data_IF_218445420083
#
_entry.id   IF_218445420083
#
_cell.length_a   1.000
_cell.length_b   1.000
_cell.length_c   1.000
_cell.angle_alpha   90.00
_cell.angle_beta   90.00
_cell.angle_gamma   90.00
#
_symmetry.space_group_name_H-M   'P 1'
#
loop_
_entity.id
_entity.type
_entity.pdbx_description
1 polymer ?
#
# COMPACT_ATOMS: atom_id res chain seq x y z
N UNK A 1 7.91 13.95 -78.89
CA UNK A 1 9.26 13.32 -77.81
C UNK A 1 8.17 13.05 -76.60
N UNK A 2 7.54 12.47 -76.38
CA UNK A 2 5.91 12.43 -75.44
C UNK A 2 6.73 11.39 -74.15
N UNK A 3 7.38 11.56 -73.15
CA UNK A 3 7.90 10.97 -72.11
C UNK A 3 6.39 10.28 -71.59
N UNK A 4 6.16 9.30 -71.46
CA UNK A 4 5.42 8.34 -71.40
C UNK A 4 5.32 7.78 -69.99
N UNK A 5 4.97 8.06 -68.30
CA UNK A 5 4.97 7.82 -67.23
C UNK A 5 5.03 6.29 -66.46
N UNK A 6 5.88 5.95 -66.42
CA UNK A 6 6.22 4.82 -65.76
C UNK A 6 5.14 4.85 -64.34
N UNK A 7 4.06 4.00 -64.34
CA UNK A 7 3.53 3.59 -63.11
C UNK A 7 4.43 2.37 -62.26
N UNK A 8 5.06 3.14 -61.01
CA UNK A 8 5.40 2.18 -60.52
C UNK A 8 4.46 1.23 -59.31
N UNK A 9 4.57 0.05 -60.31
CA UNK A 9 3.70 -1.12 -59.57
C UNK A 9 4.22 -1.19 -58.08
N UNK A 10 3.70 -1.21 -57.08
CA UNK A 10 3.73 -1.50 -55.77
C UNK A 10 4.54 -2.74 -55.75
N UNK A 11 5.15 -2.86 -54.82
CA UNK A 11 5.87 -4.66 -54.68
C UNK A 11 4.63 -5.27 -53.82
N UNK A 12 4.07 -6.71 -54.51
CA UNK A 12 3.50 -7.32 -53.16
C UNK A 12 4.22 -7.50 -52.46
N UNK A 13 2.96 -7.68 -50.91
CA UNK A 13 3.47 -8.04 -49.67
C UNK A 13 3.50 -9.35 -49.01
N UNK A 14 4.69 -9.28 -48.43
CA UNK A 14 4.85 -10.99 -48.64
C UNK A 14 4.09 -11.40 -46.95
N UNK A 15 3.29 -12.29 -47.27
CA UNK A 15 2.32 -12.73 -46.20
C UNK A 15 2.23 -14.07 -46.38
N UNK A 16 2.51 -15.13 -45.69
CA UNK A 16 2.29 -16.18 -44.92
C UNK A 16 2.10 -16.67 -43.89
N UNK A 17 0.89 -16.38 -43.87
CA UNK A 17 0.01 -17.21 -42.66
C UNK A 17 0.79 -18.93 -42.31
N UNK A 18 0.50 -19.86 -41.62
CA UNK A 18 0.90 -21.17 -41.36
C UNK A 18 0.10 -21.76 -42.20
N UNK A 19 -1.19 -21.29 -43.03
CA UNK A 19 -2.19 -21.74 -44.19
C UNK A 19 -1.58 -21.39 -45.57
N UNK A 20 -0.64 -20.67 -45.89
CA UNK A 20 0.14 -20.26 -46.75
C UNK A 20 -1.22 -19.91 -48.05
N UNK A 21 -2.29 -19.25 -48.07
CA UNK A 21 -3.55 -18.54 -48.12
C UNK A 21 -2.86 -17.32 -48.40
N UNK A 22 -3.41 -16.19 -49.49
CA UNK A 22 -3.24 -14.81 -49.90
C UNK A 22 -4.27 -14.25 -48.75
N UNK A 23 -3.65 -13.21 -48.37
CA UNK A 23 -4.22 -12.33 -47.90
C UNK A 23 -5.51 -12.06 -47.97
N UNK A 24 -6.75 -12.35 -46.94
CA UNK A 24 -8.08 -12.03 -47.01
C UNK A 24 -8.27 -11.00 -45.94
N UNK A 25 -8.59 -9.51 -46.29
CA UNK A 25 -8.70 -8.62 -45.42
C UNK A 25 -9.79 -8.71 -44.38
N UNK A 26 -10.94 -9.33 -44.86
CA UNK A 26 -11.96 -9.77 -43.91
C UNK A 26 -11.89 -11.04 -43.26
N UNK A 27 -10.54 -11.54 -42.54
CA UNK A 27 -10.50 -12.04 -41.02
C UNK A 27 -9.55 -11.21 -40.52
N UNK A 28 -9.75 -11.86 -39.56
CA UNK A 28 -9.08 -11.39 -38.40
C UNK A 28 -7.79 -11.87 -38.13
N UNK A 29 -6.51 -10.79 -37.75
CA UNK A 29 -4.99 -11.26 -38.05
C UNK A 29 -4.75 -11.04 -36.58
N UNK A 30 -3.48 -12.05 -36.15
CA UNK A 30 -2.89 -11.66 -34.77
C UNK A 30 -0.96 -11.27 -35.79
N UNK A 31 -0.38 -10.51 -35.05
CA UNK A 31 1.10 -10.13 -35.40
C UNK A 31 1.69 -10.53 -34.23
N UNK A 32 2.78 -11.52 -35.07
CA UNK A 32 4.10 -12.45 -33.96
C UNK A 32 4.98 -11.06 -33.28
N UNK A 33 5.27 -11.03 -31.90
CA UNK A 33 5.89 -10.07 -31.38
C UNK A 33 7.41 -10.52 -31.58
N UNK A 34 7.86 -11.50 -32.54
CA UNK A 34 9.29 -12.01 -32.29
C UNK A 34 9.93 -10.86 -34.01
N UNK A 35 9.00 -12.03 -35.38
CA UNK A 35 9.32 -11.84 -36.54
C UNK A 35 8.28 -11.10 -37.06
N UNK A 36 7.22 -9.94 -36.85
CA UNK A 36 6.12 -9.17 -37.31
C UNK A 36 5.63 -9.91 -38.19
N UNK A 37 5.42 -11.18 -38.73
CA UNK A 37 4.61 -11.46 -39.30
C UNK A 37 3.31 -11.82 -38.93
N UNK A 38 1.99 -11.65 -39.81
CA UNK A 38 0.90 -11.48 -39.97
C UNK A 38 0.16 -13.34 -39.67
N UNK A 39 -0.71 -13.67 -39.12
CA UNK A 39 -1.34 -15.18 -38.63
C UNK A 39 -2.83 -14.93 -38.74
N UNK A 40 -3.36 -15.84 -39.41
CA UNK A 40 -5.34 -15.46 -39.36
C UNK A 40 -5.27 -15.92 -37.98
N UNK A 41 -6.17 -15.74 -37.22
CA UNK A 41 -6.46 -16.00 -35.75
C UNK A 41 -6.83 -17.31 -35.47
N UNK A 42 -7.67 -18.03 -36.75
CA UNK A 42 -7.86 -19.37 -36.82
C UNK A 42 -6.99 -20.51 -37.01
N UNK A 43 -5.73 -19.73 -37.62
CA UNK A 43 -4.68 -20.79 -37.96
C UNK A 43 -3.52 -21.16 -36.95
N UNK A 44 -3.84 -20.28 -36.01
CA UNK A 44 -2.72 -20.46 -34.81
C UNK A 44 -3.60 -20.90 -33.52
N UNK A 45 -3.24 -21.91 -32.90
CA UNK A 45 -3.45 -22.35 -31.18
C UNK A 45 -3.69 -21.20 -30.36
N UNK A 46 -4.87 -20.92 -29.85
CA UNK A 46 -5.22 -20.19 -28.47
C UNK A 46 -4.49 -20.16 -27.71
N UNK A 47 -3.40 -20.12 -27.25
CA UNK A 47 -2.76 -19.60 -26.23
C UNK A 47 -2.30 -18.02 -26.09
N UNK A 48 -3.81 -17.13 -26.01
CA UNK A 48 -3.69 -16.34 -25.20
C UNK A 48 -3.93 -16.69 -24.13
N UNK A 49 -3.12 -16.73 -22.86
CA UNK A 49 -3.12 -15.96 -21.45
C UNK A 49 -4.55 -15.26 -20.99
N UNK A 50 -5.29 -15.43 -20.19
CA UNK A 50 -6.48 -14.46 -19.57
C UNK A 50 -5.91 -13.77 -19.28
N UNK A 51 -4.73 -13.34 -19.22
CA UNK A 51 -3.83 -12.12 -18.49
C UNK A 51 -3.41 -11.45 -19.26
N UNK A 52 -3.41 -10.29 -19.70
CA UNK A 52 -3.51 -9.22 -20.96
C UNK A 52 -1.96 -9.12 -21.15
N UNK A 53 -0.68 -10.04 -20.79
CA UNK A 53 0.74 -9.47 -20.84
C UNK A 53 1.68 -10.08 -21.50
N UNK A 54 1.02 -11.50 -22.48
CA UNK A 54 2.34 -11.89 -23.31
C UNK A 54 1.41 -11.82 -24.58
N UNK A 55 2.80 -11.28 -25.32
CA UNK A 55 2.74 -10.74 -26.74
C UNK A 55 2.40 -12.58 -27.44
N UNK A 56 1.41 -12.25 -28.39
CA UNK A 56 1.69 -13.72 -29.64
C UNK A 56 3.36 -14.14 -29.86
N UNK A 57 3.55 -15.03 -30.11
CA UNK A 57 4.67 -15.61 -30.62
C UNK A 57 4.49 -16.76 -31.49
N UNK A 58 4.44 -16.68 -32.57
CA UNK A 58 3.98 -17.79 -33.94
C UNK A 58 5.41 -18.73 -33.74
N UNK A 59 4.02 -20.29 -34.15
CA UNK A 59 4.62 -21.43 -33.82
C UNK A 59 6.74 -21.85 -34.34
N UNK A 60 6.78 -20.88 -35.26
CA UNK A 60 8.36 -21.23 -36.06
C UNK A 60 9.43 -20.31 -34.93
N UNK A 61 8.87 -19.16 -34.55
CA UNK A 61 9.63 -18.46 -33.14
C UNK A 61 9.41 -19.12 -31.92
N UNK A 62 9.01 -20.09 -31.87
CA UNK A 62 8.95 -20.95 -30.66
C UNK A 62 9.80 -22.00 -30.62
N UNK A 63 9.69 -22.37 -32.15
CA UNK A 63 10.64 -23.83 -32.38
C UNK A 63 12.20 -23.15 -31.82
N UNK A 64 12.64 -21.97 -32.07
CA UNK A 64 13.95 -21.31 -32.01
C UNK A 64 13.99 -20.95 -30.35
N UNK A 65 13.02 -21.64 -29.86
CA UNK A 65 13.29 -21.39 -27.86
C UNK A 65 14.12 -22.69 -27.68
N UNK A 66 15.72 -22.79 -27.08
CA UNK A 66 15.99 -23.97 -26.84
C UNK A 66 15.15 -24.80 -25.71
N UNK A 67 14.67 -25.63 -25.94
CA UNK A 67 14.31 -26.04 -24.58
C UNK A 67 15.36 -26.09 -23.46
N UNK A 68 15.12 -25.71 -22.32
CA UNK A 68 15.69 -25.82 -21.35
C UNK A 68 15.71 -28.42 -21.07
N UNK A 69 17.21 -28.36 -20.33
CA UNK A 69 17.31 -29.86 -20.56
C UNK A 69 15.98 -30.52 -19.73
N UNK A 70 15.75 -31.70 -20.17
CA UNK A 70 14.33 -32.28 -19.91
C UNK A 70 15.10 -33.27 -18.18
N UNK A 71 14.64 -32.61 -17.15
CA UNK A 71 14.64 -32.91 -15.66
C UNK A 71 13.82 -34.40 -15.94
N UNK A 72 14.14 -35.43 -15.01
CA UNK A 72 13.27 -36.89 -15.35
C UNK A 72 12.55 -36.63 -14.09
N UNK A 73 11.36 -37.30 -14.96
CA UNK A 73 10.03 -37.10 -13.76
C UNK A 73 10.23 -38.36 -12.83
N UNK A 74 10.85 -37.39 -11.30
CA UNK A 74 10.09 -37.83 -9.77
C UNK A 74 9.49 -36.75 -9.20
N UNK A 75 8.26 -37.27 -8.60
CA UNK A 75 7.48 -36.34 -8.06
C UNK A 75 8.61 -35.81 -6.79
N UNK A 76 8.97 -34.49 -6.97
CA UNK A 76 9.57 -33.62 -5.64
C UNK A 76 8.38 -32.73 -5.45
N UNK A 77 8.20 -32.41 -4.32
CA UNK A 77 7.52 -30.86 -3.91
C UNK A 77 8.29 -30.19 -4.94
N UNK A 78 7.69 -29.21 -5.69
CA UNK A 78 8.51 -27.95 -6.46
C UNK A 78 9.23 -26.90 -5.01
N UNK A 79 10.54 -26.79 -5.27
CA UNK A 79 11.05 -26.29 -4.39
C UNK A 79 10.51 -25.15 -4.44
N UNK A 80 10.41 -24.50 -3.00
CA UNK A 80 9.79 -23.44 -2.74
C UNK A 80 11.01 -22.81 -2.55
N UNK A 81 11.42 -21.35 -3.15
CA UNK A 81 12.72 -21.10 -3.11
C UNK A 81 13.11 -20.91 -1.41
N UNK A 82 13.87 -21.51 -1.17
CA UNK A 82 14.61 -21.90 0.18
C UNK A 82 15.07 -20.43 0.89
N UNK A 83 14.48 -19.96 1.86
CA UNK A 83 15.44 -18.95 2.53
C UNK A 83 16.72 -19.24 2.69
N UNK A 84 17.53 -18.59 2.35
CA UNK A 84 19.16 -18.82 2.82
C UNK A 84 19.67 -18.60 4.26
N UNK A 85 19.88 -19.41 4.38
CA UNK A 85 20.44 -19.88 5.97
C UNK A 85 21.90 -20.02 6.28
N UNK A 86 22.97 -19.59 6.45
CA UNK A 86 24.29 -19.68 6.77
C UNK A 86 25.12 -18.50 7.21
N UNK A 87 26.46 -18.34 6.93
CA UNK A 87 27.32 -17.37 7.63
C UNK A 87 28.20 -17.04 5.85
N UNK A 88 27.72 -16.32 5.41
CA UNK A 88 28.36 -15.38 4.10
C UNK A 88 27.90 -14.04 4.07
N UNK A 89 29.46 -13.04 4.34
CA UNK A 89 29.56 -11.95 5.00
C UNK A 89 29.06 -11.04 3.81
N UNK A 90 29.40 -11.41 2.26
CA UNK A 90 29.01 -10.60 1.45
C UNK A 90 27.83 -10.68 1.25
N UNK A 91 27.03 -11.34 1.32
CA UNK A 91 25.27 -11.21 1.28
C UNK A 91 24.42 -10.68 2.51
N UNK A 92 25.08 -10.59 3.62
CA UNK A 92 24.66 -9.69 4.67
C UNK A 92 24.48 -8.49 4.39
N UNK A 93 22.94 -8.26 4.29
CA UNK A 93 22.59 -6.78 3.44
C UNK A 93 22.64 -5.53 4.61
N UNK A 94 24.17 -5.83 4.63
CA UNK A 94 24.57 -3.97 4.79
C UNK A 94 25.00 -2.55 4.02
N UNK A 95 24.01 -2.56 3.26
CA UNK A 95 23.81 -1.71 1.91
C UNK A 95 23.15 -0.96 2.75
N UNK A 96 22.18 -1.44 3.57
CA UNK A 96 20.89 -0.23 4.05
C UNK A 96 21.97 0.62 5.51
N UNK A 97 22.24 -0.35 6.49
CA UNK A 97 23.13 0.00 7.34
C UNK A 97 23.80 1.40 6.74
N UNK A 98 24.98 1.32 5.90
CA UNK A 98 25.91 1.96 5.17
C UNK A 98 24.89 3.22 4.98
N UNK A 99 23.91 3.09 4.56
CA UNK A 99 23.11 4.45 3.57
C UNK A 99 22.59 5.05 5.09
N UNK A 100 22.55 4.46 5.97
CA UNK A 100 21.79 5.25 6.99
C UNK A 100 22.80 5.94 7.47
N UNK A 101 24.14 5.25 8.19
CA UNK A 101 25.18 5.52 8.63
C UNK A 101 25.37 7.04 7.83
N UNK A 102 25.98 7.34 6.35
CA UNK A 102 26.00 8.08 5.27
C UNK A 102 25.28 9.88 6.27
N UNK A 103 23.94 8.97 6.67
CA UNK A 103 23.34 10.17 6.17
C UNK A 103 22.21 10.35 8.12
N UNK A 104 23.01 9.82 8.59
CA UNK A 104 22.74 9.89 9.80
C UNK A 104 23.19 11.45 10.76
N UNK A 105 23.80 11.88 10.38
CA UNK A 105 24.34 13.46 10.77
C UNK A 105 22.93 14.22 10.70
N UNK A 106 22.18 14.39 9.29
CA UNK A 106 21.08 14.76 9.16
C UNK A 106 19.70 14.36 9.62
N UNK A 107 19.24 13.40 10.30
CA UNK A 107 18.14 12.69 11.35
C UNK A 107 18.31 13.51 12.66
N UNK A 108 16.71 14.38 12.39
CA UNK A 108 16.37 14.97 13.81
C UNK A 108 15.49 13.89 14.65
N UNK A 109 16.10 13.94 15.88
CA UNK A 109 14.99 13.60 16.62
C UNK A 109 13.80 14.36 17.06
N UNK A 110 12.15 13.63 16.83
CA UNK A 110 11.21 14.70 16.77
C UNK A 110 10.50 14.56 17.99
N UNK A 111 9.79 15.87 17.97
CA UNK A 111 9.14 15.96 19.24
C UNK A 111 7.80 15.45 18.87
N UNK A 112 7.28 14.00 18.76
CA UNK A 112 6.55 13.40 18.99
C UNK A 112 5.94 13.13 20.04
N UNK A 113 4.62 13.41 20.29
CA UNK A 113 3.86 13.43 22.08
C UNK A 113 3.97 11.95 22.46
N UNK A 114 3.73 11.42 23.72
CA UNK A 114 4.48 10.09 24.24
C UNK A 114 2.96 10.54 25.47
N UNK A 115 1.89 9.60 24.91
CA UNK A 115 0.75 9.57 25.69
C UNK A 115 0.67 8.44 26.36
N UNK A 116 -0.39 8.49 27.56
CA UNK A 116 -1.04 7.37 28.29
C UNK A 116 -2.06 6.78 27.30
N UNK A 117 -2.24 5.38 27.40
CA UNK A 117 -3.70 4.63 26.96
C UNK A 117 -4.45 5.91 26.96
N UNK A 118 -5.01 5.95 28.06
CA UNK A 118 -6.61 6.41 28.58
C UNK A 118 -6.99 8.07 27.87
N UNK A 119 -5.40 8.34 27.41
CA UNK A 119 -5.58 9.95 26.70
C UNK A 119 -6.34 9.71 25.17
N UNK A 120 -5.48 8.54 24.74
CA UNK A 120 -5.95 8.11 23.43
C UNK A 120 -7.21 7.53 23.00
N UNK A 121 -8.35 8.49 23.01
CA UNK A 121 -9.37 8.86 22.81
C UNK A 121 -9.93 8.96 21.26
N UNK A 122 -10.96 9.13 21.35
CA UNK A 122 -11.55 9.64 19.40
C UNK A 122 -12.19 11.09 20.00
N UNK A 123 -12.62 11.37 21.05
CA UNK A 123 -12.93 12.84 21.44
C UNK A 123 -11.66 13.61 21.23
N UNK A 124 -10.20 13.25 22.42
CA UNK A 124 -9.08 13.60 22.12
C UNK A 124 -8.32 13.63 20.87
N UNK A 125 -8.29 12.89 19.86
CA UNK A 125 -8.07 13.38 18.37
C UNK A 125 -9.18 14.17 17.78
N UNK A 126 -10.57 14.25 18.13
CA UNK A 126 -11.51 15.73 17.49
C UNK A 126 -10.76 16.54 18.21
N UNK A 127 -10.58 16.71 19.34
CA UNK A 127 -10.00 18.04 19.93
C UNK A 127 -8.60 18.67 19.28
N UNK A 128 -7.54 17.44 19.65
CA UNK A 128 -6.09 17.98 18.76
C UNK A 128 -5.92 17.38 17.82
N UNK A 129 -6.60 17.06 17.19
CA UNK A 129 -6.31 16.85 16.20
C UNK A 129 -5.51 15.39 15.75
N UNK A 130 -5.71 14.51 14.45
CA UNK A 130 -4.31 13.41 14.24
C UNK A 130 -3.71 13.82 13.08
N UNK A 131 -2.66 14.28 13.60
CA UNK A 131 -1.47 15.33 12.28
C UNK A 131 -0.80 15.10 12.12
N UNK A 132 0.15 14.38 13.38
CA UNK A 132 1.58 13.97 13.78
C UNK A 132 1.53 12.90 14.55
N UNK A 133 2.72 12.38 14.08
CA UNK A 133 2.99 10.70 15.04
C UNK A 133 3.24 10.87 16.81
N UNK A 134 2.49 9.57 17.20
CA UNK A 134 2.64 9.67 18.37
C UNK A 134 2.83 8.33 18.74
N UNK A 135 3.26 8.30 20.01
CA UNK A 135 3.75 7.10 20.46
C UNK A 135 2.51 7.13 21.74
N UNK A 136 2.38 5.66 22.25
CA UNK A 136 1.66 5.73 23.52
C UNK A 136 2.44 4.39 24.48
N UNK A 137 2.47 4.34 25.90
CA UNK A 137 3.71 4.26 26.32
C UNK A 137 4.04 2.55 26.40
N UNK A 138 2.26 2.04 26.48
CA UNK A 138 2.46 0.37 26.17
C UNK A 138 0.75 0.26 25.52
N UNK A 139 0.21 -0.62 25.45
CA UNK A 139 -1.32 -0.54 25.20
C UNK A 139 -2.17 -0.48 26.50
N UNK A 140 -1.95 -0.59 27.40
CA UNK A 140 -2.87 -0.40 28.61
C UNK A 140 -3.52 1.08 28.66
N UNK A 141 -5.14 0.86 28.80
CA UNK A 141 -5.55 2.41 28.62
C UNK A 141 -6.03 2.22 26.92
N UNK A 142 -5.97 1.37 25.91
CA UNK A 142 -6.19 1.39 24.84
C UNK A 142 -7.38 0.67 24.55
N UNK A 143 -7.63 -0.23 25.21
CA UNK A 143 -8.66 -1.18 25.01
C UNK A 143 -8.26 -2.01 24.00
N UNK A 144 -7.07 -2.86 23.97
CA UNK A 144 -6.47 -3.36 22.80
C UNK A 144 -6.15 -4.28 23.74
N UNK A 145 -6.39 -5.69 22.91
CA UNK A 145 -5.98 -6.70 23.37
C UNK A 145 -4.69 -7.63 22.46
N UNK A 146 -3.84 -8.11 22.85
CA UNK A 146 -2.58 -8.60 22.11
C UNK A 146 -1.69 -9.49 23.03
N UNK A 147 -1.40 -10.90 22.35
CA UNK A 147 -0.57 -11.48 23.57
C UNK A 147 0.78 -11.09 23.72
N UNK A 148 1.78 -10.89 24.55
CA UNK A 148 2.66 -10.32 25.13
C UNK A 148 3.83 -10.75 25.03
N UNK A 149 3.83 -12.44 24.58
CA UNK A 149 4.76 -12.71 23.97
C UNK A 149 4.53 -14.06 22.83
N UNK A 150 4.09 -13.63 21.89
CA UNK A 150 3.92 -13.96 20.67
C UNK A 150 5.49 -13.91 19.90
N UNK A 151 5.51 -15.48 19.85
CA UNK A 151 6.63 -15.79 18.74
C UNK A 151 6.39 -16.48 17.54
N UNK A 152 7.05 -16.14 16.33
CA UNK A 152 7.17 -16.36 14.84
C UNK A 152 6.62 -18.07 15.05
N UNK A 153 7.18 -18.84 15.51
CA UNK A 153 7.00 -20.57 15.85
C UNK A 153 5.44 -20.71 16.08
N UNK A 154 4.93 -19.53 17.34
CA UNK A 154 3.47 -20.00 17.69
C UNK A 154 3.01 -18.85 16.17
N UNK A 155 3.00 -17.62 15.66
CA UNK A 155 2.05 -17.66 14.77
C UNK A 155 2.21 -18.07 13.18
N UNK A 156 3.35 -19.22 13.03
CA UNK A 156 2.99 -19.97 11.94
C UNK A 156 2.01 -21.63 12.48
N UNK A 157 2.33 -21.77 13.93
CA UNK A 157 1.40 -22.92 14.30
C UNK A 157 -0.17 -22.66 14.27
N UNK A 158 -0.24 -21.22 14.54
CA UNK A 158 -1.38 -20.94 14.77
C UNK A 158 -2.44 -20.47 13.36
N UNK A 159 -1.58 -19.25 12.30
CA UNK A 159 -2.19 -19.23 11.10
C UNK A 159 -2.15 -20.13 10.03
N UNK A 160 -1.07 -21.33 10.58
CA UNK A 160 -0.62 -22.52 9.30
C UNK A 160 0.68 -22.31 8.98
N UNK A 161 1.24 -23.68 9.71
CA UNK A 161 2.65 -23.85 9.02
C UNK A 161 2.77 -23.58 7.33
N UNK A 162 2.01 -24.28 6.69
CA UNK A 162 1.79 -24.13 4.98
C UNK A 162 1.32 -22.62 4.04
N UNK A 163 0.60 -21.98 4.59
CA UNK A 163 0.24 -20.41 4.19
C UNK A 163 1.46 -19.62 4.02
N UNK A 164 1.18 -19.52 3.15
CA UNK A 164 2.30 -18.73 1.89
C UNK A 164 2.23 -17.15 2.00
N UNK A 165 3.28 -16.45 2.49
CA UNK A 165 3.44 -14.53 3.02
C UNK A 165 4.44 -14.26 2.05
N UNK A 166 4.17 -12.68 1.64
CA UNK A 166 4.92 -12.04 0.50
C UNK A 166 6.19 -12.06 1.28
N UNK A 167 6.90 -12.43 1.67
CA UNK A 167 8.65 -12.16 1.75
C UNK A 167 9.55 -11.46 1.27
N UNK A 168 10.10 -9.83 1.88
CA UNK A 168 10.56 -9.03 1.32
C UNK A 168 12.65 -9.81 1.41
N UNK A 169 13.08 -10.01 -0.30
CA UNK A 169 14.56 -9.83 0.53
C UNK A 169 15.03 -8.23 0.71
N UNK A 170 15.73 -8.08 1.43
CA UNK A 170 15.72 -6.66 2.00
C UNK A 170 17.05 -5.96 1.13
N UNK A 171 17.71 -6.66 0.51
CA UNK A 171 18.83 -6.68 -0.33
C UNK A 171 18.47 -6.03 -1.54
N UNK A 172 17.74 -6.94 -2.35
CA UNK A 172 16.84 -6.20 -3.33
C UNK A 172 15.49 -5.67 -3.48
N UNK A 173 15.03 -5.49 -2.82
CA UNK A 173 14.03 -5.07 -2.01
C UNK A 173 12.58 -5.85 -3.32
N UNK A 174 12.90 -7.02 -3.20
CA UNK A 174 12.12 -7.79 -4.08
C UNK A 174 11.21 -8.99 -3.03
N UNK A 175 9.71 -9.39 -3.28
CA UNK A 175 9.57 -10.25 -2.57
C UNK A 175 8.84 -11.25 -3.21
N UNK A 176 9.88 -12.35 -2.33
CA UNK A 176 9.53 -13.91 -2.79
C UNK A 176 8.49 -14.95 -1.90
N UNK A 177 7.80 -15.59 -2.25
CA UNK A 177 6.64 -16.54 -1.27
C UNK A 177 7.11 -17.17 -0.77
N UNK A 178 6.88 -17.40 0.55
CA UNK A 178 8.07 -18.10 1.75
C UNK A 178 6.67 -18.61 2.71
N UNK A 179 6.56 -20.11 2.91
CA UNK A 179 5.49 -20.42 4.12
C UNK A 179 6.08 -20.43 5.19
N UNK A 180 5.10 -19.98 5.66
CA UNK A 180 5.61 -20.03 7.84
C UNK A 180 6.33 -20.83 8.43
N UNK A 181 6.36 -22.20 7.86
CA UNK A 181 7.26 -23.25 8.78
C UNK A 181 8.41 -22.77 8.83
N UNK A 182 9.32 -22.20 6.80
CA UNK A 182 10.43 -22.07 5.97
C UNK A 182 10.64 -21.14 6.98
N UNK A 183 9.63 -19.65 7.41
CA UNK A 183 10.28 -18.47 7.47
C UNK A 183 10.43 -18.75 9.24
N UNK A 184 9.91 -19.59 10.04
CA UNK A 184 9.83 -19.74 11.84
C UNK A 184 11.49 -20.17 11.90
N UNK A 185 11.43 -21.20 11.04
CA UNK A 185 12.77 -21.99 10.48
C UNK A 185 14.14 -21.24 10.18
N UNK A 186 13.79 -20.52 9.19
CA UNK A 186 14.83 -19.14 9.03
C UNK A 186 14.95 -17.75 10.15
N UNK A 187 14.17 -17.60 10.63
CA UNK A 187 13.60 -16.80 12.11
C UNK A 187 14.43 -16.91 12.96
N UNK A 188 14.34 -18.35 13.33
CA UNK A 188 15.00 -18.75 14.80
C UNK A 188 16.73 -19.49 14.31
N UNK A 189 16.81 -19.24 13.21
CA UNK A 189 18.35 -19.85 13.05
C UNK A 189 18.83 -18.63 13.47
N UNK A 190 20.46 -18.71 14.32
CA UNK A 190 21.29 -17.66 14.41
C UNK A 190 22.03 -17.48 13.31
N UNK A 191 22.37 -18.17 12.68
CA UNK A 191 22.82 -18.23 10.74
C UNK A 191 21.93 -17.85 9.93
N UNK A 192 22.38 -16.63 9.19
CA UNK A 192 21.14 -15.92 8.34
C UNK A 192 22.37 -15.27 6.86
N UNK A 193 22.70 -15.94 5.96
CA UNK A 193 23.35 -15.71 5.08
C UNK A 193 22.48 -14.02 4.50
N UNK A 194 21.08 -14.19 4.12
CA UNK A 194 20.73 -13.08 3.72
C UNK A 194 19.26 -12.54 4.90
N UNK A 195 18.97 -11.09 4.62
CA UNK A 195 18.27 -10.42 5.61
C UNK A 195 16.65 -10.48 4.89
N UNK A 196 15.66 -11.65 5.22
CA UNK A 196 14.61 -11.49 5.33
C UNK A 196 13.49 -10.54 5.87
N UNK A 197 12.24 -9.99 5.27
CA UNK A 197 11.05 -8.98 6.06
C UNK A 197 9.97 -9.90 5.88
N UNK A 198 9.25 -9.92 6.67
CA UNK A 198 7.61 -10.37 6.22
C UNK A 198 6.56 -9.47 7.14
N UNK A 199 6.59 -8.01 5.90
CA UNK A 199 5.27 -7.16 5.96
C UNK A 199 3.91 -7.43 6.02
N UNK A 200 3.50 -8.10 5.69
CA UNK A 200 2.24 -8.33 4.54
C UNK A 200 1.39 -9.33 5.34
N UNK A 201 2.14 -10.12 6.20
CA UNK A 201 0.87 -10.97 6.96
C UNK A 201 -0.34 -10.83 7.12
N UNK A 202 -1.31 -10.77 6.41
CA UNK A 202 -2.48 -9.99 7.08
C UNK A 202 -2.94 -11.41 8.01
N UNK A 203 -3.66 -11.34 8.61
CA UNK A 203 -4.33 -12.63 9.38
C UNK A 203 -5.86 -12.63 10.33
N UNK A 204 -6.57 -11.17 9.43
CA UNK A 204 -7.92 -11.37 9.83
C UNK A 204 -8.76 -13.02 9.65
N UNK A 205 -8.69 -13.44 8.65
CA UNK A 205 -9.20 -14.77 8.37
C UNK A 205 -8.82 -16.19 9.33
N UNK A 206 -8.18 -15.56 10.54
CA UNK A 206 -7.41 -16.78 10.58
C UNK A 206 -7.18 -16.92 12.26
N UNK A 207 -7.13 -18.24 12.71
CA UNK A 207 -7.29 -18.41 14.26
C UNK A 207 -6.75 -17.11 15.14
N UNK A 208 -5.52 -16.36 14.30
CA UNK A 208 -4.59 -15.42 15.46
C UNK A 208 -5.71 -14.10 15.52
N UNK A 209 -6.57 -13.85 14.75
CA UNK A 209 -7.62 -12.71 14.95
C UNK A 209 -8.49 -12.90 16.19
N UNK A 210 -8.42 -14.49 16.49
CA UNK A 210 -9.19 -14.17 18.23
C UNK A 210 -8.17 -13.70 19.31
N UNK A 211 -7.04 -13.38 18.73
CA UNK A 211 -6.43 -13.50 20.07
C UNK A 211 -5.94 -12.03 19.79
N UNK A 212 -6.49 -10.90 19.16
CA UNK A 212 -5.69 -9.86 18.64
C UNK A 212 -7.08 -8.27 18.70
N UNK A 213 -7.59 -7.80 19.46
CA UNK A 213 -8.44 -6.75 19.42
C UNK A 213 -7.37 -5.12 19.67
N UNK A 214 -7.84 -4.82 17.97
CA UNK A 214 -7.07 -3.61 18.09
C UNK A 214 -7.49 -2.24 18.58
N UNK A 215 -6.70 -1.28 19.13
CA UNK A 215 -7.17 -0.06 20.07
C UNK A 215 -8.24 0.84 19.24
N UNK A 216 -9.15 0.99 20.43
CA UNK A 216 -10.16 1.15 20.96
C UNK A 216 -10.35 2.54 19.56
N UNK A 217 -10.27 3.44 19.89
CA UNK A 217 -9.64 4.54 19.22
C UNK A 217 -9.50 4.24 17.48
N UNK A 218 -9.22 3.39 17.30
CA UNK A 218 -8.88 2.50 15.73
C UNK A 218 -9.97 2.32 15.48
N UNK A 219 -10.75 1.42 16.05
CA UNK A 219 -12.39 0.55 15.71
C UNK A 219 -12.76 1.80 15.71
N UNK A 220 -12.72 3.38 16.34
CA UNK A 220 -14.19 3.86 16.47
C UNK A 220 -13.92 4.68 15.12
N UNK A 221 -12.32 4.56 14.96
CA UNK A 221 -12.22 5.78 13.25
C UNK A 221 -12.15 4.47 11.93
N UNK A 222 -12.25 3.41 12.24
CA UNK A 222 -11.85 3.30 11.23
C UNK A 222 -13.38 3.40 9.89
N UNK A 223 -13.20 3.59 8.90
CA UNK A 223 -14.66 4.00 7.83
C UNK A 223 -14.78 2.47 7.41
N UNK A 224 -13.80 1.76 7.66
CA UNK A 224 -14.39 0.17 6.83
C UNK A 224 -15.34 -0.60 8.13
N UNK A 225 -14.64 -0.14 9.04
CA UNK A 225 -15.39 -1.19 10.38
C UNK A 225 -17.12 -0.40 10.01
N UNK A 226 -17.02 1.00 9.89
CA UNK A 226 -18.46 1.55 9.77
C UNK A 226 -19.28 1.35 9.02
N UNK A 227 -18.68 1.55 7.41
CA UNK A 227 -19.51 1.64 6.42
C UNK A 227 -19.63 0.21 5.71
N UNK A 228 -18.64 -0.26 5.44
CA UNK A 228 -18.54 -1.85 4.90
C UNK A 228 -19.51 -2.49 4.90
N UNK A 229 -20.41 -2.68 4.04
CA UNK A 229 -21.80 -3.36 4.08
C UNK A 229 -21.36 -4.85 4.41
N UNK A 230 -22.32 -5.23 5.65
CA UNK A 230 -22.16 -6.67 6.11
C UNK A 230 -22.71 -8.08 4.57
N UNK A 231 -23.63 -6.82 3.28
CA UNK A 231 -24.05 -8.51 2.53
C UNK A 231 -22.76 -7.72 1.38
N UNK A 232 -21.62 -7.31 1.79
CA UNK A 232 -19.98 -7.81 0.96
C UNK A 232 -18.96 -8.20 2.15
N UNK A 233 -19.42 -9.17 3.14
CA UNK A 233 -18.65 -8.92 4.19
C UNK A 233 -17.01 -10.06 3.61
N UNK A 234 -16.93 -10.87 2.79
CA UNK A 234 -16.16 -11.80 2.26
C UNK A 234 -14.95 -10.64 1.09
N UNK A 235 -15.50 -9.20 0.54
CA UNK A 235 -14.87 -8.83 -0.22
C UNK A 235 -14.37 -7.57 0.67
N UNK A 236 -14.61 -7.97 1.46
CA UNK A 236 -13.47 -6.26 2.77
C UNK A 236 -12.72 -6.17 2.50
N UNK A 237 -11.89 -5.63 2.23
CA UNK A 237 -10.36 -5.26 2.21
C UNK A 237 -9.46 -5.95 3.38
N UNK A 238 -8.42 -6.74 3.27
CA UNK A 238 -8.15 -7.50 3.96
C UNK A 238 -6.68 -6.57 4.48
N UNK A 239 -6.69 -5.13 5.33
CA UNK A 239 -6.10 -4.41 5.49
C UNK A 239 -5.64 -3.71 6.93
N UNK A 240 -6.96 -4.25 7.47
CA UNK A 240 -6.98 -3.89 9.14
C UNK A 240 -6.39 -4.65 9.93
N UNK A 241 -5.56 -5.66 9.94
CA UNK A 241 -4.58 -6.50 10.74
C UNK A 241 -3.27 -6.97 10.58
N UNK A 242 -2.35 -6.67 11.10
CA UNK A 242 -1.01 -7.69 10.14
C UNK A 242 -0.20 -7.84 11.39
N UNK A 243 0.56 -9.49 11.22
CA UNK A 243 1.56 -10.08 12.11
C UNK A 243 2.78 -9.63 11.31
N UNK A 244 4.10 -8.42 11.71
CA UNK A 244 5.12 -8.16 10.82
C UNK A 244 5.89 -8.60 11.78
N UNK A 245 6.96 -9.42 11.14
CA UNK A 245 8.10 -10.06 11.81
C UNK A 245 9.08 -9.76 11.00
N UNK A 246 10.34 -9.27 11.52
CA UNK A 246 11.66 -8.55 10.86
C UNK A 246 12.77 -9.13 11.56
N UNK A 247 13.35 -9.59 10.77
CA UNK A 247 15.11 -9.72 11.11
C UNK A 247 15.60 -8.68 11.50
N UNK A 248 16.94 -8.70 12.09
CA UNK A 248 17.91 -8.00 12.61
C UNK A 248 18.39 -7.17 11.33
N UNK A 249 18.55 -5.42 11.15
CA UNK A 249 18.88 -4.78 9.77
C UNK A 249 17.81 -5.08 8.65
N UNK A 250 16.34 -5.23 8.99
CA UNK A 250 15.86 -5.36 7.90
C UNK A 250 15.74 -4.08 7.73
N UNK A 251 15.50 -3.18 6.52
CA UNK A 251 15.01 -1.86 5.77
C UNK A 251 13.78 -2.29 4.47
N UNK A 252 12.90 -1.33 5.54
CA UNK A 252 11.69 -0.89 4.06
C UNK A 252 11.92 0.66 3.65
N UNK A 253 12.39 0.89 2.31
CA UNK A 253 12.57 2.28 2.10
C UNK A 253 11.30 3.04 2.70
N UNK A 254 11.40 4.25 1.51
CA UNK A 254 10.71 5.71 2.08
C UNK A 254 9.28 5.23 0.97
N UNK A 255 8.28 4.99 1.63
CA UNK A 255 6.93 4.89 1.55
C UNK A 255 5.84 5.85 2.34
N UNK A 256 4.86 5.32 1.46
CA UNK A 256 3.66 5.92 2.02
C UNK A 256 2.47 5.24 1.85
N UNK A 257 2.03 4.80 2.82
CA UNK A 257 1.00 3.82 3.06
C UNK A 257 -0.50 4.14 2.21
N UNK A 258 -0.65 2.70 1.77
CA UNK A 258 -1.48 2.61 0.53
C UNK A 258 -2.95 3.71 0.71
N UNK A 259 -3.65 4.21 -0.12
CA UNK A 259 -4.58 4.86 -0.01
C UNK A 259 -4.41 6.35 1.31
N UNK A 260 -3.08 6.46 1.54
CA UNK A 260 -3.04 7.29 2.53
C UNK A 260 -3.95 6.83 4.15
N UNK A 261 -4.09 5.87 3.94
CA UNK A 261 -4.33 5.25 5.42
C UNK A 261 -3.53 5.41 6.46
N UNK A 262 -3.90 5.67 7.99
CA UNK A 262 -3.64 6.07 9.16
C UNK A 262 -3.18 4.31 9.57
N UNK A 263 -2.25 4.40 10.56
CA UNK A 263 -1.69 3.25 11.18
C UNK A 263 -1.79 3.12 12.14
N UNK A 264 -2.22 1.80 13.21
CA UNK A 264 -1.25 1.52 14.73
C UNK A 264 -0.23 0.59 14.41
N UNK A 265 0.50 0.60 15.25
CA UNK A 265 2.19 0.00 14.77
C UNK A 265 2.25 -0.48 16.71
N UNK A 266 2.11 -1.69 17.28
CA UNK A 266 2.32 -2.27 18.59
C UNK A 266 3.25 -3.31 18.26
N UNK A 267 4.52 -2.60 19.12
CA UNK A 267 6.09 -3.56 19.27
C UNK A 267 5.69 -4.59 20.32
N UNK A 268 6.03 -5.93 19.68
CA UNK A 268 5.73 -7.08 20.85
C UNK A 268 6.68 -6.81 21.43
N UNK A 269 7.94 -7.22 20.68
CA UNK A 269 9.33 -7.80 20.55
C UNK A 269 10.70 -7.29 19.84
N UNK A 270 11.30 -6.53 20.51
CA UNK A 270 12.23 -6.04 19.68
C UNK A 270 12.21 -4.00 19.40
N UNK A 271 12.81 -3.58 18.26
CA UNK A 271 12.36 -2.19 18.26
C UNK A 271 12.16 -2.09 16.80
N UNK A 272 11.95 -0.82 16.38
CA UNK A 272 12.12 -0.35 15.06
C UNK A 272 12.38 1.31 15.39
N UNK A 273 13.13 1.49 14.32
CA UNK A 273 13.40 3.01 13.92
C UNK A 273 12.95 3.21 12.39
N UNK A 274 11.96 4.36 12.77
CA UNK A 274 10.78 5.63 11.79
C UNK A 274 11.89 6.22 11.27
N UNK A 275 11.73 6.47 10.17
CA UNK A 275 12.45 7.82 9.44
C UNK A 275 11.37 8.43 8.39
N UNK A 276 11.03 9.54 9.37
CA UNK A 276 9.66 10.13 8.77
C UNK A 276 10.20 11.69 7.98
N UNK A 277 9.54 11.88 7.08
CA UNK A 277 9.09 13.50 5.91
C UNK A 277 8.00 13.68 6.31
N UNK A 278 7.70 14.92 6.64
CA UNK A 278 6.18 15.46 6.71
C UNK A 278 5.26 15.31 5.77
N UNK A 279 4.07 15.30 5.75
CA UNK A 279 3.72 14.89 4.48
C UNK A 279 3.00 16.46 3.70
N UNK A 280 4.02 17.08 3.15
CA UNK A 280 3.79 18.67 2.40
C UNK A 280 3.25 18.44 1.12
N UNK A 281 3.02 19.24 0.04
CA UNK A 281 3.16 19.59 -1.50
C UNK A 281 4.82 19.20 -1.47
N UNK A 282 5.34 20.21 -0.82
CA UNK A 282 6.85 19.85 -1.25
C UNK A 282 7.33 18.43 -1.37
N UNK A 283 6.78 18.10 -0.30
CA UNK A 283 7.69 16.25 -0.08
C UNK A 283 7.21 15.58 -0.98
N UNK A 284 5.56 15.55 -1.27
CA UNK A 284 4.97 14.73 -2.17
C UNK A 284 5.50 14.86 -3.64
N UNK A 285 5.86 16.37 -4.16
CA UNK A 285 6.55 16.21 -5.36
C UNK A 285 7.90 15.74 -5.11
N UNK A 286 8.57 15.91 -4.15
CA UNK A 286 9.66 14.78 -4.25
C UNK A 286 9.61 13.61 -4.20
N UNK A 287 8.50 13.24 -3.74
CA UNK A 287 8.72 11.68 -3.49
C UNK A 287 7.98 11.04 -4.61
N UNK A 288 6.98 11.73 -5.60
CA UNK A 288 6.77 11.69 -6.63
C UNK A 288 8.11 11.30 -7.92
N UNK A 289 8.86 12.46 -7.75
CA UNK A 289 10.24 12.71 -8.52
C UNK A 289 11.11 11.45 -8.29
N UNK A 290 11.06 10.86 -7.12
CA UNK A 290 12.08 9.95 -6.96
C UNK A 290 11.63 8.56 -7.59
N UNK A 291 10.03 8.62 -7.71
CA UNK A 291 9.52 7.27 -8.25
C UNK A 291 9.58 7.26 -9.75
N UNK A 292 9.40 8.38 -10.20
CA UNK A 292 9.54 8.65 -11.66
C UNK A 292 10.77 8.89 -12.55
N UNK A 293 11.52 9.43 -11.76
CA UNK A 293 12.56 9.87 -12.55
C UNK A 293 13.86 8.87 -12.89
N UNK A 294 14.82 8.49 -13.47
CA UNK A 294 15.39 7.15 -14.30
C UNK A 294 16.42 7.47 -13.51
N UNK A 295 17.27 8.48 -12.73
CA UNK A 295 18.48 8.45 -11.51
C UNK A 295 17.69 8.39 -10.69
N UNK A 296 18.42 7.36 -9.53
CA UNK A 296 18.19 6.96 -8.52
C UNK A 296 18.66 8.13 -7.49
N UNK A 297 18.09 8.97 -7.08
CA UNK A 297 17.84 9.91 -5.95
C UNK A 297 17.02 9.68 -4.65
N UNK A 298 17.90 9.39 -3.14
CA UNK A 298 17.59 9.05 -2.20
C UNK A 298 17.06 10.08 -1.42
N UNK A 299 15.37 10.08 -1.13
CA UNK A 299 14.96 10.83 -0.22
C UNK A 299 15.65 11.14 1.03
N UNK A 300 16.64 10.81 1.80
CA UNK A 300 17.26 11.23 2.78
C UNK A 300 18.28 12.63 2.60
N UNK A 301 18.44 12.82 0.93
CA UNK A 301 19.31 13.47 0.84
C UNK A 301 18.71 14.66 -0.03
N UNK A 302 17.29 14.59 -0.05
CA UNK A 302 16.30 15.50 -0.99
C UNK A 302 15.19 16.23 0.01
N UNK A 303 15.15 15.26 1.21
CA UNK A 303 14.29 16.21 2.14
C UNK A 303 15.25 16.84 3.39
N UNK A 304 14.71 17.89 3.24
CA UNK A 304 14.98 18.99 4.34
C UNK A 304 14.81 18.58 5.37
N UNK A 305 14.15 17.81 6.17
CA UNK A 305 14.23 17.14 7.31
C UNK A 305 13.67 15.88 7.54
N UNK A 306 14.63 15.06 8.27
CA UNK A 306 14.40 13.43 8.54
C UNK A 306 14.25 13.29 9.89
N UNK A 307 12.70 12.73 10.43
CA UNK A 307 12.92 12.73 11.59
C UNK A 307 13.60 11.21 11.98
N UNK A 308 13.77 10.88 13.16
CA UNK A 308 14.66 9.56 13.06
C UNK A 308 13.61 9.25 14.74
N UNK A 309 12.70 8.41 14.74
CA UNK A 309 11.75 7.61 15.56
C UNK A 309 11.79 6.77 16.02
N UNK A 310 12.36 6.11 17.15
CA UNK A 310 12.35 4.47 17.95
C UNK A 310 11.00 4.87 18.55
N UNK A 311 10.74 3.31 18.17
CA UNK A 311 9.45 2.96 18.40
C UNK A 311 10.33 1.35 19.35
N UNK A 312 9.89 1.00 20.74
CA UNK A 312 10.56 0.35 21.63
C UNK A 312 9.63 -0.83 22.11
N UNK A 313 9.91 -2.14 21.79
CA UNK A 313 9.02 -3.17 22.81
C UNK A 313 7.80 -2.71 23.92
N UNK A 314 6.87 -3.33 23.78
CA UNK A 314 5.66 -2.69 24.50
C UNK A 314 4.82 -1.73 24.55
N UNK A 315 5.51 -0.61 23.23
CA UNK A 315 4.78 1.00 22.88
C UNK A 315 3.88 0.45 22.23
N UNK A 316 2.43 1.52 22.06
CA UNK A 316 1.86 1.83 20.73
C UNK A 316 2.31 2.66 19.65
N UNK A 317 2.34 3.12 18.38
CA UNK A 317 2.66 3.98 17.79
C UNK A 317 1.93 3.91 16.48
N UNK A 318 1.13 5.73 16.44
CA UNK A 318 -0.04 6.16 16.22
C UNK A 318 1.00 7.17 14.49
N UNK A 319 0.45 6.91 13.45
CA UNK A 319 0.88 6.99 12.59
C UNK A 319 -0.31 7.65 11.72
N UNK A 320 -0.35 9.01 11.63
CA UNK A 320 -1.32 9.68 10.79
C UNK A 320 -1.47 9.96 9.17
N UNK A 321 -2.60 9.83 8.25
CA UNK A 321 -2.46 9.91 6.80
C UNK A 321 -1.59 10.34 6.39
N UNK A 322 -0.85 10.02 5.21
CA UNK A 322 0.29 10.81 3.96
C UNK A 322 1.36 10.89 4.89
N UNK A 323 2.01 10.22 6.14
CA UNK A 323 3.17 10.91 6.48
C UNK A 323 4.21 9.58 5.40
N UNK A 324 5.43 10.56 4.94
CA UNK A 324 6.06 9.43 4.08
C UNK A 324 7.64 9.11 5.38
N UNK A 325 7.75 7.62 4.84
CA UNK A 325 8.41 6.82 6.29
C UNK A 325 9.13 5.69 5.69
N UNK A 326 10.67 5.03 6.28
CA UNK A 326 11.42 4.18 5.73
C UNK A 326 11.66 3.43 7.16
N UNK A 327 11.48 2.42 7.71
CA UNK A 327 11.44 1.49 8.71
C UNK A 327 12.73 0.80 8.63
N UNK A 328 13.79 1.07 10.01
CA UNK A 328 14.98 0.35 10.02
C UNK A 328 14.62 -0.79 11.25
N UNK A 329 15.12 -1.65 11.34
CA UNK A 329 14.87 -2.54 12.31
C UNK A 329 16.68 -3.32 12.89
N UNK A 330 16.47 -2.32 14.17
CA UNK A 330 17.88 -2.73 14.64
C UNK A 330 18.02 -3.91 15.16
N UNK A 331 16.90 -5.16 15.66
CA UNK A 331 16.87 -6.23 16.66
C UNK A 331 15.79 -6.99 15.84
N UNK A 332 16.10 -8.51 15.94
CA UNK A 332 14.50 -9.29 15.49
C UNK A 332 13.62 -8.82 16.08
N UNK A 333 12.53 -8.34 14.95
CA UNK A 333 11.39 -7.89 16.09
C UNK A 333 9.85 -8.38 15.71
N UNK A 334 8.77 -8.45 16.10
CA UNK A 334 7.70 -8.73 15.99
C UNK A 334 6.61 -7.82 16.26
N UNK A 335 5.58 -7.50 15.82
CA UNK A 335 4.66 -6.24 15.79
C UNK A 335 3.42 -6.68 15.31
N UNK A 336 2.42 -6.70 16.06
CA UNK A 336 1.35 -6.34 15.48
C UNK A 336 0.55 -5.09 14.68
N UNK A 337 0.39 -4.71 13.59
CA UNK A 337 -0.15 -3.37 13.04
C UNK A 337 -1.42 -3.40 12.49
N UNK A 338 -1.70 -2.01 11.70
CA UNK A 338 -2.54 -2.27 10.89
C UNK A 338 -3.10 -0.76 10.46
N UNK A 339 -3.41 -1.19 9.32
CA UNK A 339 -4.42 0.36 8.35
C UNK A 339 -5.31 0.89 9.07
N UNK A 340 -6.13 1.93 8.81
CA UNK A 340 -7.09 2.13 8.66
C UNK A 340 -7.65 3.66 8.03
N UNK A 341 -8.58 3.53 7.25
CA UNK A 341 -9.23 5.04 6.93
C UNK A 341 -10.31 5.77 7.81
N UNK A 342 -10.01 7.26 7.84
CA UNK A 342 -10.61 7.65 9.06
C UNK A 342 -11.37 9.22 8.61
N UNK A 343 -12.43 9.71 8.94
CA UNK A 343 -13.19 10.73 8.45
C UNK A 343 -12.50 12.12 8.64
N UNK A 344 -11.46 12.32 9.20
CA UNK A 344 -10.62 13.09 9.82
C UNK A 344 -9.40 13.82 8.96
N UNK A 345 -9.13 12.69 7.77
CA UNK A 345 -8.18 12.77 6.77
C UNK A 345 -8.74 12.53 5.68
N UNK A 346 -9.70 12.29 5.16
CA UNK A 346 -10.56 12.16 3.89
C UNK A 346 -9.96 12.70 2.80
N UNK A 347 -9.32 13.76 3.11
CA UNK A 347 -8.69 14.86 1.70
C UNK A 347 -7.76 14.80 1.52
N UNK A 348 -6.48 14.25 2.35
CA UNK A 348 -5.26 13.56 2.21
C UNK A 348 -5.47 12.14 1.75
N UNK A 349 -6.00 11.44 2.21
CA UNK A 349 -6.34 9.81 1.93
C UNK A 349 -6.88 10.15 0.32
N UNK A 350 -7.66 11.17 -0.32
CA UNK A 350 -7.97 11.35 -1.75
C UNK A 350 -6.80 11.58 -2.39
N UNK A 351 -6.38 12.43 -1.80
CA UNK A 351 -4.90 13.20 -2.19
C UNK A 351 -3.60 11.93 -2.45
N UNK A 352 -3.59 11.20 -1.35
CA UNK A 352 -2.43 10.16 -1.83
C UNK A 352 -2.99 8.76 -2.73
N UNK A 353 -4.35 8.70 -3.11
CA UNK A 353 -4.84 7.64 -4.09
C UNK A 353 -4.63 8.23 -5.24
N UNK A 354 -5.01 9.20 -5.55
CA UNK A 354 -4.55 10.04 -6.69
C UNK A 354 -3.14 10.06 -6.73
N UNK A 355 -2.36 9.80 -5.95
CA UNK A 355 -0.82 10.21 -6.41
C UNK A 355 -0.17 8.95 -6.57
N UNK A 356 -0.97 7.73 -5.96
CA UNK A 356 -0.52 6.12 -6.31
C UNK A 356 -0.68 6.00 -7.77
N UNK A 357 -1.56 6.98 -8.31
CA UNK A 357 -2.07 6.47 -9.67
C UNK A 357 -1.43 7.31 -10.46
N UNK A 358 -0.65 8.46 -10.22
CA UNK A 358 0.17 9.08 -10.64
C UNK A 358 1.71 8.87 -10.89
N UNK A 359 1.71 8.10 -9.85
CA UNK A 359 3.21 7.21 -9.75
C UNK A 359 3.01 5.88 -10.13
N UNK A 360 2.16 5.73 -11.24
CA UNK A 360 1.86 4.13 -11.46
C UNK A 360 1.73 3.13 -10.73
N UNK A 361 1.80 2.98 -9.61
CA UNK A 361 1.75 2.20 -8.05
C UNK A 361 0.68 1.11 -8.70
N UNK A 362 1.38 -0.32 -8.78
CA UNK A 362 0.64 -1.23 -9.07
C UNK A 362 -0.64 -1.49 -8.13
N UNK A 363 -2.31 -1.91 -8.75
CA UNK A 363 -3.21 -2.13 -7.97
C UNK A 363 -3.18 -2.93 -7.13
N UNK A 364 -2.62 -4.12 -7.14
CA UNK A 364 -1.68 -4.56 -5.65
C UNK A 364 -1.77 -4.07 -4.65
N UNK A 365 -0.95 -3.01 -4.69
CA UNK A 365 -0.17 -2.16 -3.50
C UNK A 365 -0.86 -0.98 -3.32
N UNK A 366 -2.05 -1.27 -3.96
CA UNK A 366 -3.02 0.14 -3.54
C UNK A 366 -4.13 -0.36 -2.74
N UNK A 367 -4.84 0.82 -2.01
CA UNK A 367 -5.88 -0.17 -1.00
C UNK A 367 -7.25 -0.28 -1.74
N UNK A 368 -7.48 -1.53 -1.88
CA UNK A 368 -8.61 -2.40 -2.13
C UNK A 368 -10.29 -1.91 -2.17
N UNK A 369 -10.81 -1.52 -3.40
CA UNK A 369 -12.28 -0.82 -3.07
C UNK A 369 -12.21 0.51 -2.38
N UNK A 370 -11.36 0.96 -2.51
CA UNK A 370 -10.63 2.50 -2.03
C UNK A 370 -12.31 3.56 -2.36
N UNK A 371 -12.51 3.53 -3.72
CA UNK A 371 -13.46 4.01 -4.13
C UNK A 371 -14.87 3.51 -3.28
N UNK A 372 -15.24 2.46 -3.20
CA UNK A 372 -16.31 1.95 -2.09
C UNK A 372 -16.70 2.26 -0.99
N UNK A 373 -15.79 2.20 -0.27
CA UNK A 373 -15.40 3.08 1.10
C UNK A 373 -15.72 4.01 1.22
N UNK A 374 -14.98 5.37 0.09
CA UNK A 374 -15.67 6.86 -0.28
C UNK A 374 -17.05 6.27 -0.17
N UNK A 375 -17.42 5.94 -1.19
CA UNK A 375 -19.30 5.86 -1.60
C UNK A 375 -19.90 5.35 -0.55
N UNK A 376 -19.44 4.27 0.24
CA UNK A 376 -20.21 3.98 1.49
C UNK A 376 -20.14 4.63 2.61
N UNK A 377 -19.51 5.61 2.84
CA UNK A 377 -18.76 6.85 3.46
C UNK A 377 -19.91 8.01 3.25
N UNK A 378 -19.98 8.21 2.32
CA UNK A 378 -21.20 9.60 2.14
C UNK A 378 -22.44 8.77 2.20
N UNK A 379 -22.86 7.79 1.80
CA UNK A 379 -24.24 6.77 2.35
C UNK A 379 -24.27 6.99 3.13
N UNK A 380 -23.60 6.34 4.44
CA UNK A 380 -23.69 6.16 5.54
C UNK A 380 -23.82 7.65 6.35
N UNK A 381 -22.79 8.44 6.07
CA UNK A 381 -23.21 9.85 6.18
C UNK A 381 -24.79 10.79 6.46
N UNK A 382 -24.81 10.41 4.84
CA UNK A 382 -26.26 11.03 4.15
C UNK A 382 -27.44 10.58 5.54
N UNK A 383 -27.43 9.33 5.47
CA UNK A 383 -28.34 8.58 6.79
C UNK A 383 -28.34 8.89 7.87
N UNK A 384 -27.26 9.58 8.35
CA UNK A 384 -27.30 9.96 10.05
C UNK A 384 -26.93 11.08 9.94
N UNK A 385 -26.74 12.03 9.07
CA UNK A 385 -27.74 14.00 8.96
C UNK A 385 -29.07 13.58 9.14
N UNK A 386 -29.66 12.93 8.03
CA UNK A 386 -31.27 13.10 8.08
C UNK A 386 -31.40 11.98 9.78
N UNK A 387 -31.08 11.88 9.78
CA UNK A 387 -31.38 10.91 11.36
C UNK A 387 -30.96 12.01 12.52
N UNK A 388 -30.28 13.24 12.51
CA UNK A 388 -29.90 13.63 13.17
C UNK A 388 -29.24 13.17 14.21
N UNK A 389 -28.65 11.86 13.84
CA UNK A 389 -27.39 11.01 14.95
C UNK A 389 -25.94 11.31 14.86
N UNK A 390 -25.77 12.17 14.24
CA UNK A 390 -24.34 12.09 14.17
C UNK A 390 -23.73 13.43 15.02
N UNK A 391 -22.64 13.12 16.01
CA UNK A 391 -22.12 14.26 16.14
C UNK A 391 -20.26 14.02 15.65
N UNK A 392 -20.51 15.03 14.75
CA UNK A 392 -19.01 15.66 14.10
C UNK A 392 -18.08 16.70 14.54
N UNK A 393 -17.38 16.93 14.58
CA UNK A 393 -16.76 17.83 14.84
C UNK A 393 -16.97 18.76 13.46
N UNK A 394 -16.40 20.18 13.40
CA UNK A 394 -16.35 21.36 12.04
C UNK A 394 -14.95 20.42 11.53
N UNK A 395 -13.82 20.39 11.75
CA UNK A 395 -12.92 19.63 10.65
C UNK A 395 -13.88 18.48 10.05
N UNK A 396 -14.08 17.67 10.49
CA UNK A 396 -15.04 16.08 10.21
C UNK A 396 -16.25 16.60 9.51
N UNK A 397 -16.53 17.54 9.52
CA UNK A 397 -17.99 18.32 8.77
C UNK A 397 -17.31 18.59 6.80
N UNK A 398 -16.45 19.48 7.76
CA UNK A 398 -14.84 19.91 6.06
C UNK A 398 -14.58 19.35 5.44
N UNK A 399 -14.56 17.89 6.25
CA UNK A 399 -13.76 16.41 5.46
C UNK A 399 -15.25 15.45 4.65
N UNK A 400 -15.98 15.72 4.99
CA UNK A 400 -17.26 15.31 4.14
C UNK A 400 -17.38 16.11 2.69
N UNK A 401 -17.36 17.53 3.47
CA UNK A 401 -17.83 18.16 2.30
C UNK A 401 -16.87 18.21 0.95
N UNK A 402 -15.49 18.19 1.07
CA UNK A 402 -14.43 17.87 0.78
C UNK A 402 -14.53 16.68 0.02
N UNK A 403 -14.93 15.33 0.41
CA UNK A 403 -15.41 14.38 -0.18
C UNK A 403 -16.52 14.23 -1.31
N UNK A 404 -17.21 15.01 -0.29
CA UNK A 404 -18.35 14.70 -1.85
C UNK A 404 -18.09 16.15 -3.34
N UNK A 405 -16.99 17.01 -2.74
CA UNK A 405 -16.97 17.42 -4.10
C UNK A 405 -15.88 16.72 -4.75
N UNK A 406 -14.86 16.16 -4.66
CA UNK A 406 -13.98 14.96 -4.78
C UNK A 406 -15.03 14.18 -5.78
N UNK A 407 -15.62 13.40 -5.17
CA UNK A 407 -16.97 12.46 -6.20
C UNK A 407 -17.55 13.19 -6.81
N UNK A 408 -18.13 14.20 -6.69
CA UNK A 408 -19.17 15.00 -7.94
C UNK A 408 -18.18 15.55 -9.05
N UNK A 409 -16.72 15.67 -9.09
CA UNK A 409 -16.13 16.31 -10.06
C UNK A 409 -16.28 18.18 -9.73
N UNK A 410 -17.33 18.46 -9.06
CA UNK A 410 -17.40 19.90 -8.92
C UNK A 410 -15.92 20.57 -8.27
N UNK A 411 -15.48 21.50 -8.97
CA UNK A 411 -14.25 22.92 -8.43
C UNK A 411 -14.87 23.23 -7.24
N UNK A 412 -14.18 23.31 -5.68
CA UNK A 412 -14.73 23.91 -4.86
C UNK A 412 -15.05 25.40 -5.52
N UNK A 413 -16.21 25.58 -5.25
CA UNK A 413 -16.87 26.92 -4.58
C UNK A 413 -15.84 27.51 -3.46
N UNK A 414 -14.62 28.28 -4.05
CA UNK A 414 -13.79 28.83 -2.88
C UNK A 414 -14.63 29.54 -2.17
N UNK A 415 -13.97 29.81 -0.73
CA UNK A 415 -14.94 31.32 -0.44
C UNK A 415 -14.70 32.18 -1.16
N UNK A 416 -15.72 33.30 -1.45
CA UNK A 416 -14.99 34.13 -2.48
C UNK A 416 -14.89 35.64 -1.00
N UNK A 417 -13.51 35.44 -1.09
CA UNK A 417 -12.85 36.95 -0.82
C UNK A 417 -13.29 37.86 -0.95
N UNK A 418 -13.43 38.49 -0.29
CA UNK A 418 -13.60 40.19 -0.41
C UNK A 418 -14.64 40.95 -1.04
N UNK A 419 -15.95 41.03 -0.60
CA UNK A 419 -16.30 42.72 -1.25
C UNK A 419 -16.94 42.69 0.13
N UNK A 420 -16.14 44.15 0.01
CA UNK A 420 -16.57 45.51 0.74
C UNK A 420 -17.85 46.20 0.93
N UNK A 421 -18.42 46.10 1.96
CA UNK A 421 -20.03 46.74 1.86
C UNK A 421 -20.44 47.91 1.42
N UNK A 422 -21.04 48.07 0.68
CA UNK A 422 -22.36 48.88 0.20
C UNK A 422 -23.71 47.96 0.27
N UNK A 423 -24.47 48.62 0.64
CA UNK A 423 -25.70 48.77 0.80
C UNK A 423 -26.35 47.88 1.59
N UNK A 424 -27.17 47.34 3.29
CA UNK A 424 -27.61 47.00 3.74
C UNK A 424 -29.43 47.45 3.20
N UNK A 425 -30.27 46.46 3.02
CA UNK A 425 -31.90 46.68 3.47
C UNK A 425 -32.01 45.81 3.98
N UNK A 426 -32.76 46.54 5.16
CA UNK A 426 -32.97 46.11 6.82
C UNK A 426 -33.54 44.16 6.84
N UNK A 427 -33.37 43.74 7.46
CA UNK A 427 -33.96 42.00 7.86
C UNK A 427 -35.15 42.34 8.38
N UNK A 428 -36.06 41.33 8.41
CA UNK A 428 -36.74 40.78 9.68
C UNK A 428 -36.14 39.75 10.19
N UNK A 429 -36.01 39.53 11.50
CA UNK A 429 -35.34 39.01 12.36
C UNK A 429 -35.38 37.15 12.15
N UNK A 430 -34.73 36.55 12.99
CA UNK A 430 -34.93 35.23 12.89
C UNK A 430 -35.11 34.65 14.32
N UNK A 431 -36.12 33.76 14.68
CA UNK A 431 -36.26 33.71 15.96
C UNK A 431 -35.26 32.35 17.01
N UNK A 432 -34.96 33.06 18.22
CA UNK A 432 -34.87 32.78 19.05
C UNK A 432 -34.36 30.83 18.99
N UNK A 433 -33.95 31.04 19.63
CA UNK A 433 -33.45 29.05 20.62
C UNK A 433 -34.43 28.79 21.15
N UNK A 434 -35.17 27.63 21.26
CA UNK A 434 -36.14 27.01 21.95
C UNK A 434 -35.45 25.60 22.49
N UNK A 435 -35.01 25.57 23.45
CA UNK A 435 -34.29 24.05 24.24
C UNK A 435 -35.35 23.31 24.45
N UNK A 436 -34.98 21.82 23.57
CA UNK A 436 -36.05 21.21 24.19
C UNK A 436 -34.99 19.98 25.46
N UNK A 437 -35.88 19.90 26.48
CA UNK A 437 -35.75 19.79 28.07
C UNK A 437 -35.57 17.81 27.91
#
# INVERSE_FOLDING_TARGET
MSMTTMTRSQPPAPLLCVCQQPDDDDRLHLACARCLARFHRACVPATVPSDGERKFVCPECTRTIKPPPAANARRSRASRPALHVGNNPERTGTKWINVLAKYQHRFQTPDFAVHSGETVTLDYLRRNGFTRPFAVKSKAGLDMVCPERLTVTQVAEIVGADVVVDTVDVASQVSVPVDLASWATYFNSPLRDSIYNILSLEFSDTPLNDLVVRPRVVRDLDLLDRVWPASRADDKPKVTIYCIMSVANSYTDFHIDFGGSSVFYHVIKGSKIFYFIEPTEKHFELYRQCHINETPTDLFELADVVYAAVVEAGQVFFIPSGWIHAVFTPEDSVVIGGNFLHLGALDMQCRIDHLEKLTGVPEKFRFSHFSDVLWYTVRYYDHELQACMTNFNEHEAQQLAALCHHLTGRKSLRPTTTRSPTHMPHSPGWPRSQTCS
#
